data_IF_489508406155
#
_entry.id   IF_489508406155
#
_cell.length_a   1.000
_cell.length_b   1.000
_cell.length_c   1.000
_cell.angle_alpha   90.00
_cell.angle_beta   90.00
_cell.angle_gamma   90.00
#
_symmetry.space_group_name_H-M   'P 1'
#
loop_
_entity.id
_entity.type
_entity.pdbx_description
1 polymer ?
#
# COMPACT_ATOMS: atom_id res chain seq x y z
N UNK A 1 0.42 -1.33 -20.32
CA UNK A 1 0.61 -1.68 -18.57
C UNK A 1 0.13 -0.52 -17.92
N UNK A 2 -0.78 -0.41 -17.02
CA UNK A 2 -0.88 1.12 -16.29
C UNK A 2 0.16 0.75 -15.28
N UNK A 3 0.75 1.86 -15.31
CA UNK A 3 1.62 2.27 -14.33
C UNK A 3 1.18 2.92 -13.49
N UNK A 4 1.30 2.75 -11.89
CA UNK A 4 1.10 3.34 -11.01
C UNK A 4 1.62 5.10 -10.45
N UNK A 5 0.94 5.96 -10.28
CA UNK A 5 1.65 7.54 -10.95
C UNK A 5 1.91 8.00 -9.48
N UNK A 6 2.46 8.94 -9.56
CA UNK A 6 3.48 9.35 -8.20
C UNK A 6 2.21 9.51 -6.99
N UNK A 7 0.98 10.05 -7.73
CA UNK A 7 -0.20 10.58 -7.05
C UNK A 7 -0.63 9.29 -6.28
N UNK A 8 -0.58 7.99 -6.69
CA UNK A 8 -1.34 6.91 -6.83
C UNK A 8 -0.26 6.28 -5.34
N UNK A 9 1.05 6.49 -5.37
CA UNK A 9 1.78 5.86 -4.95
C UNK A 9 1.62 6.90 -3.11
N UNK A 10 1.44 8.09 -3.31
CA UNK A 10 1.42 9.08 -1.95
C UNK A 10 0.36 8.68 -1.44
N UNK A 11 -1.01 8.39 -2.29
CA UNK A 11 -2.44 7.58 -1.44
C UNK A 11 -2.33 6.44 -0.75
N UNK A 12 -1.29 5.70 -1.77
CA UNK A 12 -1.32 3.93 -0.84
C UNK A 12 -0.32 4.39 0.79
N UNK A 13 0.64 5.39 0.46
CA UNK A 13 1.41 5.45 1.36
C UNK A 13 1.03 6.01 2.71
N UNK A 14 0.18 6.90 2.46
CA UNK A 14 -1.01 7.33 3.60
C UNK A 14 -1.99 6.20 4.36
N UNK A 15 -2.63 5.53 2.94
CA UNK A 15 -3.52 4.17 3.89
C UNK A 15 -2.35 3.48 5.16
N UNK A 16 -1.25 3.22 4.20
CA UNK A 16 -0.61 1.94 4.53
C UNK A 16 -0.06 3.22 6.30
N UNK A 17 0.39 3.97 6.27
CA UNK A 17 0.92 5.06 7.43
C UNK A 17 -0.93 5.03 8.80
N UNK A 18 -1.63 4.93 7.86
CA UNK A 18 -2.94 4.88 8.72
C UNK A 18 -3.11 3.91 9.15
N UNK A 19 -2.75 2.51 8.46
CA UNK A 19 -3.33 1.22 9.18
C UNK A 19 -2.08 0.45 10.05
N UNK A 20 -0.94 1.13 10.23
CA UNK A 20 0.56 0.55 11.11
C UNK A 20 -0.10 1.76 12.51
N UNK A 21 -0.70 2.69 12.63
CA UNK A 21 -1.45 3.17 13.20
C UNK A 21 0.26 3.58 14.25
N UNK A 22 0.98 4.24 13.87
CA UNK A 22 2.18 5.65 14.23
C UNK A 22 3.06 4.61 15.58
N UNK A 23 3.13 3.68 15.76
CA UNK A 23 4.14 2.71 16.82
C UNK A 23 5.22 1.92 15.77
N UNK A 24 4.96 1.96 14.85
CA UNK A 24 5.62 1.34 13.67
C UNK A 24 6.64 2.30 13.07
N UNK A 25 8.12 2.32 13.42
CA UNK A 25 9.17 3.78 12.50
C UNK A 25 9.25 3.08 10.78
N UNK A 26 8.79 3.04 9.86
CA UNK A 26 8.70 2.31 8.81
C UNK A 26 9.78 3.60 8.16
N UNK A 27 11.01 2.65 7.14
CA UNK A 27 11.80 3.12 6.80
C UNK A 27 11.54 4.09 5.49
N UNK A 28 11.81 5.55 4.99
CA UNK A 28 11.63 5.76 4.08
C UNK A 28 11.50 4.86 2.69
N UNK A 29 12.47 4.26 2.21
CA UNK A 29 12.70 3.44 1.34
C UNK A 29 11.35 2.11 1.74
N UNK A 30 11.23 1.49 2.37
CA UNK A 30 10.46 0.25 2.60
C UNK A 30 9.32 0.97 2.34
N UNK A 31 8.71 1.68 3.09
CA UNK A 31 7.40 2.94 2.71
C UNK A 31 7.15 2.31 1.33
N UNK A 32 8.31 3.15 0.21
CA UNK A 32 7.93 3.55 -1.00
C UNK A 32 7.53 2.72 -1.72
N UNK A 33 8.51 1.10 -1.45
CA UNK A 33 8.48 -0.55 -1.97
C UNK A 33 6.71 -1.26 -1.55
N UNK A 34 6.93 -0.97 -0.33
CA UNK A 34 5.35 -1.31 -0.08
C UNK A 34 4.52 -0.70 -0.91
N UNK A 35 4.14 0.43 -0.79
CA UNK A 35 3.33 1.40 -1.90
C UNK A 35 3.17 0.93 -2.93
N UNK A 36 4.28 0.97 -3.71
CA UNK A 36 4.47 0.42 -4.91
C UNK A 36 3.90 -0.92 -5.27
N UNK A 37 4.13 -2.24 -4.31
CA UNK A 37 3.89 -3.36 -4.58
C UNK A 37 2.35 -3.27 -4.31
N UNK A 38 1.35 -2.72 -3.06
CA UNK A 38 0.16 -2.64 -2.88
C UNK A 38 -0.90 -1.88 -4.40
N UNK A 39 0.01 -0.99 -4.84
CA UNK A 39 -0.94 -0.16 -5.80
C UNK A 39 -0.66 -0.73 -7.55
N UNK A 40 0.79 -1.81 -7.58
CA UNK A 40 0.58 -2.87 -8.57
C UNK A 40 -0.14 -4.18 -7.64
N UNK A 41 -0.19 -4.17 -7.23
CA UNK A 41 -1.51 -5.93 -6.88
C UNK A 41 -2.78 -5.30 -7.06
N UNK A 42 -3.00 -4.37 -6.75
CA UNK A 42 -4.61 -3.44 -6.82
C UNK A 42 -5.05 -3.56 -8.36
N UNK A 43 -3.84 -2.70 -9.49
CA UNK A 43 -3.73 -2.97 -11.11
C UNK A 43 -3.61 -4.29 -11.21
N UNK A 44 -3.16 -5.26 -10.75
CA UNK A 44 -3.04 -6.55 -11.87
C UNK A 44 -4.48 -7.26 -11.25
N UNK A 45 -5.29 -7.41 -10.36
CA UNK A 45 -6.71 -7.80 -10.22
C UNK A 45 -7.72 -7.17 -10.74
N UNK A 46 -7.59 -6.23 -11.41
CA UNK A 46 -8.62 -5.09 -11.73
C UNK A 46 -9.44 -4.77 -10.65
N UNK A 47 -8.87 -5.12 -9.98
CA UNK A 47 -9.92 -3.68 -8.53
C UNK A 47 -10.11 -2.50 -8.59
N UNK A 48 -9.65 -1.93 -9.46
CA UNK A 48 -9.35 -0.52 -10.03
C UNK A 48 -8.67 0.54 -8.60
N UNK A 49 -8.89 1.83 -8.99
CA UNK A 49 -7.63 2.75 -8.10
C UNK A 49 -9.02 3.39 -6.71
N UNK A 50 -9.91 2.06 -6.57
CA UNK A 50 -10.54 2.11 -5.06
C UNK A 50 -9.77 2.20 -4.34
N UNK A 51 -10.06 3.16 -3.23
CA UNK A 51 -9.01 3.61 -1.90
C UNK A 51 -9.62 1.80 -0.92
N UNK A 52 -10.84 1.33 -1.10
CA UNK A 52 -10.91 0.04 -0.63
C UNK A 52 -10.20 -1.32 -1.04
N UNK A 53 -9.95 -0.74 -2.28
CA UNK A 53 -9.07 -2.10 -2.49
C UNK A 53 -8.06 -2.12 -1.87
N UNK A 54 -7.24 -0.63 -2.39
CA UNK A 54 -5.90 -0.63 -1.76
C UNK A 54 -5.93 -1.14 -0.34
N UNK A 55 -6.91 -0.70 0.43
CA UNK A 55 -7.13 -0.70 1.78
C UNK A 55 -6.90 -1.90 2.48
N UNK A 56 -7.87 -3.36 1.45
CA UNK A 56 -7.73 -4.43 2.09
C UNK A 56 -6.12 -5.03 1.23
N UNK A 57 -5.87 -4.54 0.11
CA UNK A 57 -4.42 -5.39 0.21
C UNK A 57 -3.50 -5.17 1.04
N UNK A 58 -3.02 -3.37 1.72
CA UNK A 58 -2.06 -3.03 2.61
C UNK A 58 -2.89 -3.74 3.45
N UNK A 59 -3.93 -4.09 4.32
CA UNK A 59 -4.36 -4.91 5.85
C UNK A 59 -3.34 -6.36 5.25
N UNK A 60 -3.37 -6.93 4.60
CA UNK A 60 -2.99 -8.21 3.99
C UNK A 60 -1.63 -8.11 4.62
N UNK A 61 -0.74 -7.01 3.54
CA UNK A 61 0.84 -6.93 3.48
C UNK A 61 1.49 -6.77 4.73
N UNK A 62 0.97 -5.51 5.29
CA UNK A 62 1.23 -5.35 6.31
C UNK A 62 1.16 -6.43 7.78
N UNK A 63 -0.10 -7.43 7.47
CA UNK A 63 -0.51 -8.38 8.67
C UNK A 63 0.90 -9.35 8.22
N UNK A 64 1.06 -9.45 6.92
CA UNK A 64 2.45 -10.35 6.38
C UNK A 64 3.55 -9.92 6.89
N UNK A 65 4.17 -9.10 7.01
CA UNK A 65 5.51 -7.90 7.03
C UNK A 65 5.57 -8.08 8.63
N UNK A 66 4.57 -8.17 9.62
CA UNK A 66 4.58 -7.91 10.85
C UNK A 66 4.24 -9.49 11.53
N UNK A 67 3.67 -10.46 10.82
CA UNK A 67 3.67 -11.88 11.04
C UNK A 67 2.39 -11.42 12.56
N UNK A 68 1.00 -11.20 12.63
CA UNK A 68 0.16 -10.36 13.39
C UNK A 68 -0.77 -11.01 12.92
#
# INVERSE_FOLDING_TARGET
MYMATEADIARTKKIILELINRKVIFDSIELQKLAEEIINTSYSIGGGYDEGTIRQIAQVKIKEMFNI
#
